data_IF_826537680594
#
_entry.id   IF_826537680594
#
_cell.length_a   1.000
_cell.length_b   1.000
_cell.length_c   1.000
_cell.angle_alpha   90.00
_cell.angle_beta   90.00
_cell.angle_gamma   90.00
#
_symmetry.space_group_name_H-M   'P 1'
#
loop_
_entity.id
_entity.type
_entity.pdbx_description
1 polymer ?
#
# COMPACT_ATOMS: atom_id res chain seq x y z
N UNK A 1 -9.50 0.10 10.30
CA UNK A 1 -8.78 -0.62 9.36
C UNK A 1 -9.17 -1.41 8.89
N UNK A 2 -9.80 -1.30 7.61
CA UNK A 2 -10.42 -2.15 7.04
C UNK A 2 -9.49 -2.73 5.74
N UNK A 3 -9.35 -4.58 6.47
CA UNK A 3 -8.61 -4.78 5.17
C UNK A 3 -9.44 -5.44 4.57
N UNK A 4 -9.29 -4.90 2.73
CA UNK A 4 -10.63 -5.39 1.92
C UNK A 4 -10.22 -6.64 1.12
N UNK A 5 -8.45 -6.37 0.80
CA UNK A 5 -8.69 -6.84 -0.96
C UNK A 5 -7.52 -8.36 -0.68
N UNK A 6 -7.00 -9.04 0.86
CA UNK A 6 -6.87 -10.10 0.80
C UNK A 6 -5.94 -10.41 -0.17
N UNK A 7 -5.05 -9.43 -1.03
CA UNK A 7 -4.47 -10.38 -1.60
C UNK A 7 -4.97 -10.44 -2.96
N UNK A 8 -6.27 -10.12 -3.42
CA UNK A 8 -6.49 -10.08 -4.83
C UNK A 8 -6.65 -9.03 -4.79
N UNK A 9 -5.90 -8.92 -6.44
CA UNK A 9 -5.74 -7.65 -7.15
C UNK A 9 -6.58 -6.92 -8.03
N UNK A 10 -8.19 -7.51 -8.17
CA UNK A 10 -9.33 -6.70 -8.46
C UNK A 10 -10.41 -6.45 -7.43
N UNK A 11 -9.64 -6.82 -6.24
CA UNK A 11 -10.38 -5.85 -5.57
C UNK A 11 -9.62 -4.88 -4.80
N UNK A 12 -8.49 -5.15 -5.05
CA UNK A 12 -6.95 -3.77 -4.60
C UNK A 12 -7.46 -2.83 -5.32
N UNK A 13 -8.24 -2.98 -6.85
CA UNK A 13 -8.34 -1.53 -7.66
C UNK A 13 -9.79 -1.12 -7.27
N UNK A 14 -10.54 -1.66 -6.85
CA UNK A 14 -12.16 -1.18 -6.59
C UNK A 14 -11.84 -0.52 -5.09
N UNK A 15 -11.05 -1.25 -3.79
CA UNK A 15 -11.48 -0.71 -2.62
C UNK A 15 -10.70 0.73 -2.63
N UNK A 16 -9.16 1.65 -2.83
CA UNK A 16 -8.68 2.51 -2.93
C UNK A 16 -9.93 3.48 -3.46
N UNK A 17 -10.35 3.09 -4.52
CA UNK A 17 -11.53 3.43 -5.65
C UNK A 17 -13.01 3.97 -5.04
N UNK A 18 -13.20 3.54 -4.30
CA UNK A 18 -14.25 3.60 -3.12
C UNK A 18 -13.64 4.51 -1.87
N UNK A 19 -12.71 3.89 -1.31
CA UNK A 19 -12.24 4.86 -0.31
C UNK A 19 -12.14 6.57 -0.60
N UNK A 20 -11.52 6.75 -1.77
CA UNK A 20 -11.15 7.64 -2.74
C UNK A 20 -12.57 8.57 -2.57
N UNK A 21 -13.45 7.97 -3.27
CA UNK A 21 -14.97 8.31 -2.99
C UNK A 21 -15.61 8.99 -1.61
N UNK A 22 -14.82 8.16 -0.98
CA UNK A 22 -15.72 8.66 0.33
C UNK A 22 -15.46 9.92 0.91
N UNK A 23 -14.03 10.65 0.28
CA UNK A 23 -13.67 11.68 1.26
C UNK A 23 -13.05 11.50 2.30
N UNK A 24 -11.88 10.18 2.21
CA UNK A 24 -11.06 10.46 3.37
C UNK A 24 -10.16 11.40 3.38
N UNK A 25 -9.49 11.61 4.50
CA UNK A 25 -7.90 12.62 4.77
C UNK A 25 -6.85 12.37 4.30
N UNK A 26 -7.25 10.67 4.13
CA UNK A 26 -6.06 10.09 4.13
C UNK A 26 -6.04 8.70 3.88
N UNK A 27 -5.70 7.62 3.45
CA UNK A 27 -5.46 6.30 3.19
C UNK A 27 -4.25 5.20 3.53
N UNK A 28 -3.95 4.46 4.26
CA UNK A 28 -3.33 3.64 3.99
C UNK A 28 -3.14 2.62 3.38
N UNK A 29 -2.34 1.88 2.75
CA UNK A 29 -2.54 0.70 2.31
C UNK A 29 -1.46 -0.30 2.40
N UNK A 30 -1.83 -1.34 2.86
CA UNK A 30 -0.38 -2.06 3.78
C UNK A 30 -0.73 -3.97 2.60
N UNK A 31 0.46 -4.14 2.66
CA UNK A 31 1.07 -5.42 1.14
C UNK A 31 0.50 -4.94 -0.58
N UNK A 32 0.09 -3.94 -0.54
CA UNK A 32 -0.44 -3.56 -1.64
C UNK A 32 0.20 -3.81 -3.07
N UNK A 33 -0.69 -4.62 -3.81
CA UNK A 33 0.31 -5.21 -5.52
C UNK A 33 -0.24 -4.56 -6.37
N UNK A 34 -0.89 -2.70 -6.60
CA UNK A 34 -0.88 -2.77 -7.18
C UNK A 34 0.68 -2.14 -8.01
N UNK A 35 0.82 -1.73 -9.33
CA UNK A 35 1.73 -0.90 -10.31
C UNK A 35 1.27 0.34 -10.45
N UNK A 36 3.00 0.67 -11.04
CA UNK A 36 3.10 2.06 -10.92
C UNK A 36 2.15 2.45 -11.94
N UNK A 37 1.55 2.04 -12.68
CA UNK A 37 0.40 2.27 -14.11
C UNK A 37 -0.45 2.17 -14.00
N UNK A 38 -1.52 1.40 -12.57
CA UNK A 38 -2.67 0.76 -12.29
C UNK A 38 -3.27 2.12 -12.62
N UNK A 39 -4.76 2.37 -13.14
CA UNK A 39 -5.33 3.85 -12.66
C UNK A 39 -5.63 4.22 -11.53
N UNK A 40 -6.01 3.47 -10.56
CA UNK A 40 -6.07 3.45 -9.52
C UNK A 40 -4.98 4.84 -8.68
N UNK A 41 -3.76 4.36 -8.78
CA UNK A 41 -2.58 5.05 -8.53
C UNK A 41 -2.71 6.31 -9.01
N UNK A 42 -2.64 6.47 -10.46
CA UNK A 42 -2.76 7.99 -11.39
C UNK A 42 -4.04 8.69 -10.17
N UNK A 43 -5.25 8.26 -10.77
CA UNK A 43 -6.71 8.51 -9.69
C UNK A 43 -6.51 9.31 -8.23
N UNK A 44 -5.72 8.78 -7.44
CA UNK A 44 -4.94 8.83 -6.10
C UNK A 44 -4.14 10.07 -6.53
N UNK A 45 -3.07 9.87 -7.03
CA UNK A 45 -1.84 11.20 -7.46
C UNK A 45 -3.23 12.73 -7.77
N UNK A 46 -3.93 12.58 -8.48
CA UNK A 46 -4.88 13.76 -9.46
C UNK A 46 -5.80 14.14 -8.17
N UNK A 47 -6.22 13.24 -7.23
CA UNK A 47 -7.39 13.41 -6.55
C UNK A 47 -6.47 14.16 -5.11
N UNK A 48 -5.31 14.22 -5.36
CA UNK A 48 -4.26 14.95 -4.00
C UNK A 48 -4.15 14.20 -2.55
N UNK A 49 -4.58 12.62 -2.79
CA UNK A 49 -5.18 11.97 -1.15
C UNK A 49 -4.03 11.86 -1.03
N UNK A 50 -3.79 12.21 0.48
CA UNK A 50 -2.96 11.83 1.31
C UNK A 50 -2.40 10.07 1.24
N UNK A 51 -1.69 9.29 0.86
CA UNK A 51 -1.75 8.00 0.66
C UNK A 51 -0.33 7.33 1.28
N UNK A 52 -0.20 6.41 2.25
CA UNK A 52 0.88 5.68 2.65
C UNK A 52 1.00 4.33 2.46
N UNK A 53 2.12 3.52 1.91
CA UNK A 53 2.27 2.58 1.78
C UNK A 53 2.82 1.56 2.87
N UNK A 54 2.38 0.51 3.45
CA UNK A 54 2.72 -0.35 4.04
C UNK A 54 3.51 -1.39 3.76
N UNK A 55 4.96 -1.93 3.67
CA UNK A 55 5.47 -3.09 2.71
C UNK A 55 4.67 -3.36 1.50
N UNK A 56 4.73 -2.77 0.38
CA UNK A 56 4.24 -2.45 -0.77
C UNK A 56 5.54 -3.77 -1.45
N UNK A 57 4.29 -4.48 -2.56
CA UNK A 57 4.96 -5.21 -3.49
C UNK A 57 5.87 -4.52 -4.61
N UNK A 58 5.34 -3.74 -4.94
CA UNK A 58 5.96 -2.68 -5.69
C UNK A 58 6.22 -1.30 -5.51
N UNK A 59 7.37 -0.77 -6.04
CA UNK A 59 7.93 0.79 -5.58
C UNK A 59 6.74 1.40 -6.84
N UNK A 60 5.89 2.52 -5.49
CA UNK A 60 5.04 3.76 -6.15
C UNK A 60 5.27 4.77 -5.44
N UNK A 61 4.95 6.00 -6.06
CA UNK A 61 5.57 7.37 -6.09
C UNK A 61 4.75 8.16 -4.60
N UNK A 62 4.35 6.80 -3.68
CA UNK A 62 3.34 7.56 -2.92
C UNK A 62 5.05 6.81 -1.29
N UNK A 63 4.84 7.95 -0.26
CA UNK A 63 5.39 7.41 1.00
C UNK A 63 5.65 5.99 1.51
N UNK A 64 6.48 4.97 1.99
CA UNK A 64 6.38 3.68 2.33
C UNK A 64 7.22 3.58 3.68
N UNK A 65 6.41 2.82 3.83
CA UNK A 65 6.87 2.25 5.44
C UNK A 65 7.34 0.40 5.48
N UNK A 66 8.55 0.52 5.66
CA UNK A 66 9.12 -1.08 5.33
C UNK A 66 9.81 -1.41 6.30
N UNK A 67 9.29 -2.50 6.52
CA UNK A 67 10.48 -3.71 8.11
C UNK A 67 11.77 -3.63 7.20
N UNK A 68 12.88 -2.97 8.01
CA UNK A 68 14.22 -3.54 8.02
C UNK A 68 14.18 -5.07 7.99
N UNK A 69 14.15 -5.98 6.77
CA UNK A 69 14.27 -7.64 7.04
C UNK A 69 15.67 -8.00 7.33
N UNK A 70 17.00 -6.96 6.97
CA UNK A 70 17.85 -6.82 7.52
C UNK A 70 18.25 -7.21 8.45
N UNK A 71 18.10 -6.29 9.27
CA UNK A 71 17.85 -6.08 11.07
C UNK A 71 17.16 -7.72 11.33
N UNK A 72 15.85 -7.81 11.13
CA UNK A 72 15.21 -8.66 11.43
C UNK A 72 15.73 -9.96 11.22
N UNK A 73 16.68 -10.49 10.09
CA UNK A 73 17.29 -11.35 9.96
C UNK A 73 18.29 -11.87 10.21
N UNK A 74 19.60 -10.79 10.69
CA UNK A 74 20.44 -10.60 11.51
C UNK A 74 20.24 -11.00 13.32
N UNK A 75 19.05 -10.81 13.77
CA UNK A 75 18.27 -11.05 14.65
C UNK A 75 18.42 -12.38 15.27
N UNK A 76 17.69 -13.05 14.00
CA UNK A 76 17.22 -14.23 13.93
C UNK A 76 18.51 -15.26 14.12
N UNK A 77 19.37 -14.85 12.87
CA UNK A 77 20.84 -15.39 12.88
C UNK A 77 21.68 -15.66 14.20
N UNK A 78 21.33 -14.07 15.11
CA UNK A 78 22.06 -14.30 16.23
C UNK A 78 21.20 -15.39 17.18
N UNK A 79 20.51 -15.74 17.40
CA UNK A 79 19.47 -16.73 18.02
C UNK A 79 19.81 -17.82 17.75
N UNK A 80 20.27 -18.43 16.66
CA UNK A 80 19.89 -19.59 16.12
C UNK A 80 21.54 -20.13 16.39
#
# INVERSE_FOLDING_TARGET
MIELADGDPHLEEKVPRHVLSLKSDGTILAGSTLESDNPTVEYAIDAHIPIILVGPIHELHFPSIHLDRTSIMGSIIDHL
#
